data_IF_032569477822
#
_entry.id   IF_032569477822
#
_cell.length_a   1.000
_cell.length_b   1.000
_cell.length_c   1.000
_cell.angle_alpha   90.00
_cell.angle_beta   90.00
_cell.angle_gamma   90.00
#
_symmetry.space_group_name_H-M   'P 1'
#
loop_
_entity.id
_entity.type
_entity.pdbx_description
1 polymer ?
#
# COMPACT_ATOMS: atom_id res chain seq x y z
N UNK A 1 -3.56 5.45 12.95
CA UNK A 1 -4.09 4.36 13.92
C UNK A 1 -5.66 4.66 14.30
N UNK A 2 -6.70 3.66 13.93
CA UNK A 2 -7.65 3.96 14.13
C UNK A 2 -7.49 3.27 15.58
N UNK A 3 -9.51 3.76 15.90
CA UNK A 3 -10.56 3.80 17.32
C UNK A 3 -9.95 1.93 17.56
N UNK A 4 -10.69 1.02 16.25
CA UNK A 4 -10.95 -0.64 16.24
C UNK A 4 -9.42 -0.90 16.06
N UNK A 5 -8.00 -0.15 15.30
CA UNK A 5 -6.59 -0.97 15.79
C UNK A 5 -6.24 -0.69 17.19
N UNK A 6 -6.76 -0.01 17.85
CA UNK A 6 -6.89 0.21 18.95
C UNK A 6 -7.10 -0.85 20.53
N UNK A 7 -8.14 -1.21 19.69
CA UNK A 7 -9.34 -2.41 20.86
C UNK A 7 -8.43 -3.78 19.75
N UNK A 8 -8.49 -3.86 18.84
CA UNK A 8 -7.56 -5.40 18.09
C UNK A 8 -5.88 -5.44 18.82
N UNK A 9 -5.21 -4.54 18.86
CA UNK A 9 -3.93 -4.80 19.53
C UNK A 9 -4.41 -5.20 21.16
N UNK A 10 -5.32 -4.45 21.97
CA UNK A 10 -5.55 -4.95 23.31
C UNK A 10 -5.95 -6.32 23.77
N UNK A 11 -6.60 -6.43 22.64
CA UNK A 11 -6.94 -8.17 22.31
C UNK A 11 -6.01 -8.90 22.02
N UNK A 12 -5.20 -8.90 21.17
CA UNK A 12 -4.07 -9.50 20.58
C UNK A 12 -2.92 -9.53 21.77
N UNK A 13 -2.90 -8.08 22.59
CA UNK A 13 -1.71 -8.49 23.42
C UNK A 13 -2.33 -9.11 24.61
N UNK A 14 -3.63 -9.40 24.75
CA UNK A 14 -4.06 -10.02 25.79
C UNK A 14 -4.35 -11.54 25.97
N UNK A 15 -4.23 -11.91 24.33
CA UNK A 15 -3.93 -13.26 24.03
C UNK A 15 -2.27 -13.90 23.85
N UNK A 16 -1.38 -12.80 24.21
CA UNK A 16 -0.16 -13.51 23.88
C UNK A 16 0.76 -13.28 22.83
N UNK A 17 0.35 -12.48 21.75
CA UNK A 17 0.79 -12.36 20.83
C UNK A 17 1.99 -11.03 21.10
N UNK A 18 2.87 -11.40 20.00
CA UNK A 18 4.11 -9.86 19.98
C UNK A 18 3.87 -8.90 19.11
N UNK A 19 4.59 -7.83 19.49
CA UNK A 19 4.11 -6.42 18.80
C UNK A 19 4.39 -6.41 17.14
N UNK A 20 5.15 -7.73 16.85
CA UNK A 20 5.51 -7.80 15.61
C UNK A 20 4.88 -8.57 14.78
N UNK A 21 4.08 -9.62 15.71
CA UNK A 21 2.58 -10.20 15.14
C UNK A 21 1.70 -9.51 15.02
N UNK A 22 1.43 -8.63 15.75
CA UNK A 22 0.31 -7.70 15.93
C UNK A 22 0.26 -6.27 14.32
N UNK A 23 1.85 -6.40 14.37
CA UNK A 23 1.80 -5.05 13.62
C UNK A 23 1.54 -5.73 11.97
N UNK A 24 1.96 -6.46 11.87
CA UNK A 24 1.43 -7.21 10.37
C UNK A 24 0.18 -7.91 10.33
N UNK A 25 -0.24 -8.24 11.11
CA UNK A 25 -1.68 -8.80 11.20
C UNK A 25 -2.81 -7.50 11.00
N UNK A 26 -2.20 -6.20 11.69
CA UNK A 26 -3.40 -5.13 11.42
C UNK A 26 -2.70 -4.23 10.39
N UNK A 27 -1.80 -4.33 10.03
CA UNK A 27 -1.79 -3.73 8.48
C UNK A 27 -0.45 -2.25 8.78
N UNK A 28 -0.05 -2.55 10.59
CA UNK A 28 0.64 -1.24 11.31
C UNK A 28 2.06 -1.62 10.84
N UNK A 29 3.20 -0.78 11.46
CA UNK A 29 4.47 -0.45 11.31
C UNK A 29 4.43 -1.28 13.11
N UNK A 30 5.53 -1.69 13.32
CA UNK A 30 6.29 -2.60 14.71
C UNK A 30 6.38 -1.11 15.25
N UNK A 31 6.97 -0.14 14.98
CA UNK A 31 6.83 0.87 16.11
C UNK A 31 5.51 1.57 16.74
N UNK A 32 4.65 1.74 15.68
CA UNK A 32 3.30 2.52 16.26
C UNK A 32 2.65 1.13 17.12
N UNK A 33 2.68 -0.21 17.14
CA UNK A 33 2.02 -1.39 17.89
C UNK A 33 3.32 -0.64 19.55
N UNK A 34 4.30 -0.72 19.26
CA UNK A 34 4.85 -0.37 20.41
C UNK A 34 4.49 0.94 21.20
N UNK A 35 4.67 1.72 20.46
CA UNK A 35 4.21 2.92 21.19
C UNK A 35 2.99 3.20 22.02
N UNK A 36 2.03 2.31 21.36
CA UNK A 36 0.78 2.50 21.70
C UNK A 36 0.54 1.40 23.04
N UNK A 37 1.20 0.18 22.64
CA UNK A 37 1.51 -0.65 24.13
C UNK A 37 2.12 -0.21 25.38
N UNK A 38 3.26 0.38 25.30
CA UNK A 38 3.85 0.91 26.10
C UNK A 38 3.35 2.46 26.64
N UNK A 39 2.25 3.33 26.33
CA UNK A 39 1.70 4.19 26.46
C UNK A 39 0.21 3.92 27.29
N UNK A 40 -0.16 2.24 26.76
CA UNK A 40 -1.69 1.85 27.69
C UNK A 40 -1.01 1.14 28.25
N UNK A 41 0.27 0.81 28.79
CA UNK A 41 0.56 -0.44 29.72
C UNK A 41 -0.48 -1.97 29.39
N UNK A 42 0.23 -1.72 28.19
CA UNK A 42 -0.17 -3.47 27.03
C UNK A 42 1.21 -3.83 27.48
N UNK A 43 2.25 -3.53 28.31
CA UNK A 43 3.51 -4.46 28.22
C UNK A 43 3.14 -5.28 29.19
N UNK A 44 4.46 -6.28 29.59
CA UNK A 44 4.77 -7.09 30.59
C UNK A 44 3.68 -8.60 30.08
N UNK A 45 2.99 -8.85 29.47
CA UNK A 45 2.27 -10.22 28.73
C UNK A 45 3.64 -10.68 27.59
N UNK A 46 4.52 -11.75 28.49
CA UNK A 46 5.99 -12.00 27.56
C UNK A 46 5.32 -12.97 26.51
N UNK A 47 5.39 -12.92 25.23
CA UNK A 47 4.68 -13.35 24.13
C UNK A 47 5.40 -14.99 24.02
N UNK A 48 4.24 -16.13 24.31
CA UNK A 48 4.64 -17.35 23.93
C UNK A 48 5.52 -17.29 22.39
N UNK A 49 6.55 -17.63 22.92
CA UNK A 49 8.11 -18.15 22.39
C UNK A 49 7.92 -18.87 21.36
N UNK A 50 6.81 -19.68 21.09
CA UNK A 50 6.42 -20.75 20.46
C UNK A 50 5.76 -20.60 19.10
N UNK A 51 6.83 -20.57 17.73
CA UNK A 51 6.16 -20.76 16.90
C UNK A 51 5.83 -19.60 16.61
N UNK A 52 5.37 -19.17 14.87
CA UNK A 52 5.07 -18.21 13.81
C UNK A 52 3.51 -18.27 14.05
N UNK A 53 2.95 -18.00 15.19
CA UNK A 53 1.66 -18.10 15.23
C UNK A 53 0.99 -16.66 14.90
N UNK A 54 0.39 -17.05 13.96
CA UNK A 54 -0.37 -15.88 13.21
C UNK A 54 -1.89 -15.70 14.29
N UNK A 55 -2.60 -14.78 14.03
CA UNK A 55 -3.88 -14.52 15.15
C UNK A 55 -4.84 -15.47 13.88
N UNK A 56 -5.73 -16.33 14.40
CA UNK A 56 -6.45 -17.41 13.63
C UNK A 56 -7.47 -16.13 12.21
N UNK A 57 -7.84 -15.27 13.28
CA UNK A 57 -8.36 -13.74 12.45
C UNK A 57 -7.85 -13.44 11.44
N UNK A 58 -7.91 -12.72 10.25
CA UNK A 58 -7.70 -11.89 9.11
C UNK A 58 -8.11 -10.25 9.25
N UNK A 59 -7.59 -9.40 9.04
CA UNK A 59 -8.30 -8.05 9.55
C UNK A 59 -8.00 -6.77 8.28
N UNK A 60 -8.92 -6.24 8.05
CA UNK A 60 -8.57 -4.84 7.45
C UNK A 60 -7.56 -4.41 7.19
N UNK A 61 -7.37 -4.36 6.11
CA UNK A 61 -5.28 -3.52 6.55
C UNK A 61 -5.55 -2.09 6.27
N UNK A 62 -6.66 -1.35 6.26
CA UNK A 62 -6.76 0.14 6.44
C UNK A 62 -7.48 0.47 7.89
N UNK A 63 -8.51 -0.27 8.15
CA UNK A 63 -9.28 0.29 9.64
C UNK A 63 -8.81 -0.78 10.93
N UNK A 64 -8.28 -1.94 10.70
CA UNK A 64 -8.45 -2.62 11.51
C UNK A 64 -9.54 -4.15 11.97
N UNK A 65 -10.86 -3.77 11.20
CA UNK A 65 -11.87 -4.39 11.33
C UNK A 65 -11.51 -5.63 10.97
N UNK A 66 -11.98 -6.75 11.72
CA UNK A 66 -11.96 -7.99 11.13
C UNK A 66 -12.73 -8.62 9.92
N UNK A 67 -12.00 -9.50 8.95
CA UNK A 67 -12.57 -10.01 7.70
C UNK A 67 -13.22 -11.11 8.00
N UNK A 68 -14.59 -11.55 7.22
CA UNK A 68 -15.23 -12.79 7.35
C UNK A 68 -14.42 -13.11 5.88
N UNK A 69 -13.47 -14.44 5.74
CA UNK A 69 -13.56 -14.99 4.51
C UNK A 69 -14.29 -15.79 4.36
N UNK A 70 -14.83 -16.01 2.86
CA UNK A 70 -15.49 -17.13 2.51
C UNK A 70 -15.05 -18.02 1.33
N UNK A 71 -14.92 -19.26 1.84
CA UNK A 71 -14.27 -20.63 1.43
C UNK A 71 -15.07 -20.47 -0.33
N UNK A 72 -13.50 -20.82 -1.18
CA UNK A 72 -14.08 -20.80 -2.53
C UNK A 72 -13.53 -19.48 -3.14
N UNK A 73 -13.74 -18.36 -2.11
CA UNK A 73 -13.87 -16.88 -3.07
C UNK A 73 -12.22 -16.14 -2.50
N UNK A 74 -11.78 -15.30 -3.67
CA UNK A 74 -10.27 -15.10 -3.03
C UNK A 74 -10.31 -13.97 -1.88
N UNK A 75 -9.21 -14.33 -1.44
CA UNK A 75 -9.26 -13.33 0.04
C UNK A 75 -9.75 -11.92 0.00
N UNK A 76 -10.51 -11.36 1.18
CA UNK A 76 -10.24 -10.21 1.05
C UNK A 76 -9.32 -9.69 1.97
N UNK A 77 -8.75 -8.64 1.88
CA UNK A 77 -7.58 -8.06 2.54
C UNK A 77 -8.36 -6.31 2.82
N UNK A 78 -9.70 -6.13 2.51
CA UNK A 78 -10.40 -4.23 2.90
C UNK A 78 -11.77 -5.13 3.35
N UNK A 79 -12.33 -4.19 4.31
CA UNK A 79 -13.99 -4.66 4.69
C UNK A 79 -14.87 -3.64 3.85
N UNK A 80 -14.32 -2.97 3.16
CA UNK A 80 -15.11 -2.30 1.90
C UNK A 80 -14.32 -1.42 1.18
N UNK A 81 -14.77 -1.19 0.01
CA UNK A 81 -14.20 -0.55 -1.50
C UNK A 81 -13.66 0.97 -0.35
N UNK A 82 -14.03 1.85 0.64
CA UNK A 82 -13.30 3.16 0.60
C UNK A 82 -12.15 2.81 1.47
N UNK A 83 -12.44 1.60 2.67
CA UNK A 83 -10.69 1.59 2.76
C UNK A 83 -9.77 0.98 1.64
N UNK A 84 -10.46 0.54 0.89
CA UNK A 84 -8.90 0.05 -0.31
C UNK A 84 -8.49 0.96 -0.97
N UNK A 85 -9.36 2.23 -1.20
CA UNK A 85 -9.11 3.30 -2.00
C UNK A 85 -8.36 3.83 -1.24
N UNK A 86 -8.50 4.35 0.20
CA UNK A 86 -8.05 4.99 1.33
C UNK A 86 -6.71 4.64 1.28
N UNK A 87 -6.72 3.16 1.44
CA UNK A 87 -5.23 2.72 1.97
C UNK A 87 -4.50 2.66 0.85
N UNK A 88 -4.96 2.44 -0.70
CA UNK A 88 -3.85 2.54 -1.57
C UNK A 88 -3.29 3.90 -2.22
N UNK A 89 -4.61 4.90 -1.67
CA UNK A 89 -3.70 6.17 -2.00
C UNK A 89 -2.81 6.55 -1.00
N UNK A 90 -2.43 6.09 0.08
CA UNK A 90 -2.13 6.39 1.37
C UNK A 90 -0.67 5.61 0.95
N UNK A 91 -0.54 4.17 0.51
CA UNK A 91 0.47 3.19 -0.21
C UNK A 91 0.94 3.47 -1.43
N UNK A 92 0.77 4.47 -1.87
CA UNK A 92 1.49 4.13 -3.38
C UNK A 92 2.72 3.53 -3.45
N UNK A 93 3.59 3.51 -2.34
CA UNK A 93 4.90 3.07 -2.63
C UNK A 93 4.88 1.40 -2.26
N UNK A 94 4.00 1.07 -2.00
CA UNK A 94 3.76 -0.35 -1.89
C UNK A 94 3.04 -1.04 -3.52
N UNK A 95 2.84 0.33 -4.64
CA UNK A 95 2.33 -0.28 -5.83
C UNK A 95 3.87 -0.47 -6.16
N UNK A 96 3.27 -1.86 -7.12
CA UNK A 96 4.73 -2.07 -7.66
C UNK A 96 4.54 -1.54 -9.13
N UNK A 97 5.01 -0.58 -9.56
CA UNK A 97 5.20 0.44 -10.47
C UNK A 97 5.79 -0.26 -11.72
N UNK A 98 5.44 -1.33 -12.60
CA UNK A 98 5.85 -2.47 -13.37
C UNK A 98 6.04 -1.14 -14.94
N UNK A 99 5.36 -0.41 -15.01
CA UNK A 99 4.83 0.03 -16.70
C UNK A 99 5.39 1.31 -16.50
N UNK A 100 6.36 1.79 -16.46
CA UNK A 100 7.65 2.91 -16.09
C UNK A 100 8.56 2.58 -17.49
N UNK A 101 8.33 2.78 -18.52
CA UNK A 101 9.00 2.98 -19.58
C UNK A 101 10.35 3.84 -19.71
N UNK A 102 11.40 4.23 -20.21
CA UNK A 102 12.23 5.49 -20.70
C UNK A 102 12.36 5.67 -22.26
N UNK A 103 12.48 6.64 -22.09
CA UNK A 103 12.64 6.93 -23.72
C UNK A 103 13.18 7.90 -24.50
N UNK A 104 13.49 8.47 -25.92
CA UNK A 104 14.46 9.58 -25.54
C UNK A 104 13.56 10.10 -26.65
N UNK A 105 12.93 11.49 -26.57
CA UNK A 105 11.80 12.35 -27.28
C UNK A 105 12.38 12.32 -28.63
N UNK A 106 11.28 11.85 -29.72
CA UNK A 106 11.71 11.94 -31.31
C UNK A 106 11.86 13.85 -32.11
N UNK A 107 11.41 14.59 -31.17
CA UNK A 107 11.49 15.96 -31.46
C UNK A 107 12.58 16.74 -30.81
N UNK A 108 12.74 16.85 -29.26
CA UNK A 108 13.65 17.23 -28.55
C UNK A 108 14.98 16.52 -28.11
N UNK A 109 14.89 15.31 -28.66
CA UNK A 109 16.04 14.26 -28.01
C UNK A 109 16.60 14.28 -26.59
N UNK A 110 15.58 14.75 -25.48
CA UNK A 110 16.03 14.35 -24.38
C UNK A 110 15.10 13.33 -24.03
N UNK A 111 15.99 12.37 -22.70
CA UNK A 111 15.56 11.54 -22.37
C UNK A 111 14.24 11.81 -20.79
N UNK A 112 13.03 10.90 -20.97
CA UNK A 112 12.56 11.06 -20.24
C UNK A 112 11.70 9.48 -20.43
N UNK A 113 10.71 9.59 -19.15
CA UNK A 113 9.93 8.19 -18.68
C UNK A 113 8.28 8.39 -18.72
N UNK A 114 7.59 7.61 -18.89
CA UNK A 114 6.37 7.25 -18.93
C UNK A 114 5.67 5.94 -18.66
N UNK A 115 4.06 6.46 -17.76
CA UNK A 115 3.77 5.29 -17.31
C UNK A 115 3.21 4.64 -18.24
N UNK A 116 2.55 3.23 -18.23
CA UNK A 116 1.63 2.91 -18.80
C UNK A 116 1.51 2.57 -20.08
N UNK A 117 2.34 3.74 -21.18
CA UNK A 117 2.24 3.68 -22.60
C UNK A 117 3.63 3.18 -22.71
N UNK A 118 4.23 1.87 -23.34
CA UNK A 118 5.36 1.21 -23.92
C UNK A 118 5.47 1.90 -25.55
N UNK A 119 5.03 2.79 -26.13
CA UNK A 119 5.33 3.38 -27.40
C UNK A 119 5.36 4.62 -27.51
N UNK A 120 5.58 5.71 -26.31
CA UNK A 120 5.53 6.84 -26.36
C UNK A 120 6.56 7.40 -27.03
N UNK A 121 6.36 8.19 -27.83
CA UNK A 121 7.10 9.14 -28.62
C UNK A 121 7.74 10.22 -28.37
N UNK A 122 6.64 11.44 -27.49
CA UNK A 122 7.17 12.50 -27.79
C UNK A 122 7.15 12.83 -25.97
N UNK A 123 7.74 13.51 -25.53
CA UNK A 123 8.06 14.05 -24.01
C UNK A 123 7.26 15.15 -23.31
N UNK A 124 6.14 15.70 -24.47
CA UNK A 124 5.31 16.50 -24.34
C UNK A 124 4.25 16.51 -25.48
N UNK A 125 3.37 17.03 -25.31
CA UNK A 125 2.38 17.41 -26.52
C UNK A 125 3.14 18.30 -27.33
N UNK A 126 3.53 19.35 -26.73
CA UNK A 126 4.21 20.14 -27.63
C UNK A 126 4.95 19.87 -28.25
N UNK A 127 5.70 18.63 -28.15
CA UNK A 127 7.12 18.71 -29.08
C UNK A 127 6.25 17.16 -29.63
N UNK A 128 4.84 16.45 -29.50
CA UNK A 128 4.16 16.12 -30.57
C UNK A 128 4.06 16.93 -32.04
N UNK A 129 3.40 18.63 -31.09
CA UNK A 129 3.08 18.93 -32.22
C UNK A 129 3.97 19.61 -32.91
N UNK A 130 5.10 19.98 -32.63
CA UNK A 130 5.97 20.54 -33.33
C UNK A 130 6.97 19.45 -34.52
N UNK A 131 7.03 18.26 -33.93
CA UNK A 131 7.33 17.28 -34.64
C UNK A 131 6.56 17.22 -36.29
N UNK A 132 5.49 17.22 -35.57
CA UNK A 132 4.31 16.67 -36.57
C UNK A 132 3.61 17.95 -37.72
N UNK A 133 3.66 19.20 -37.16
CA UNK A 133 3.01 19.92 -37.80
C UNK A 133 3.76 21.39 -37.86
N UNK A 134 4.79 21.99 -37.55
CA UNK A 134 5.72 22.74 -38.34
C UNK A 134 6.62 22.66 -38.71
N UNK A 135 6.14 21.79 -40.16
CA UNK A 135 7.32 21.94 -41.28
C UNK A 135 5.72 22.35 -42.19
N UNK A 136 5.14 22.82 -42.13
CA UNK A 136 3.86 23.01 -43.37
C UNK A 136 3.72 24.55 -43.37
N UNK A 137 4.60 25.41 -42.97
CA UNK A 137 4.91 27.16 -43.22
C UNK A 137 5.85 27.46 -43.88
N UNK A 138 5.91 26.85 -45.11
CA UNK A 138 6.99 27.10 -46.17
C UNK A 138 6.47 27.98 -47.14
N UNK A 139 6.12 29.30 -47.37
CA UNK A 139 5.70 30.50 -48.27
C UNK A 139 5.44 30.07 -49.75
#
# INVERSE_FOLDING_TARGET
MTGEQKNQIADLRAKGFGYATIAQALGLSKSTVTSHCQRNKLGGIKANHSATVTPDKEYCKHCGKELIQISGKKKLKFCNQDCRITWWNSNQDKVNKKAIYSFTCAYCGCSFTAYGNSKRKYCSHDCYINDRFKGSDVL
#
